data_IF_352254192959
#
_entry.id   IF_352254192959
#
_cell.length_a   1.000
_cell.length_b   1.000
_cell.length_c   1.000
_cell.angle_alpha   90.00
_cell.angle_beta   90.00
_cell.angle_gamma   90.00
#
_symmetry.space_group_name_H-M   'P 1'
#
loop_
_entity.id
_entity.type
_entity.pdbx_description
1 polymer ?
#
# COMPACT_ATOMS: atom_id res chain seq x y z
N UNK A 1 12.16 -30.62 2.32
CA UNK A 1 12.59 -29.62 1.78
C UNK A 1 10.73 -28.57 1.78
N UNK A 2 10.17 -28.65 2.72
CA UNK A 2 8.95 -27.89 2.89
C UNK A 2 9.65 -26.89 4.00
N UNK A 3 10.69 -26.86 4.30
CA UNK A 3 10.39 -25.27 5.51
C UNK A 3 10.97 -23.68 4.89
N UNK A 4 11.53 -23.90 3.82
CA UNK A 4 12.00 -22.80 3.08
C UNK A 4 10.75 -22.04 2.08
N UNK A 5 10.02 -22.66 1.94
CA UNK A 5 8.50 -21.50 1.18
C UNK A 5 7.61 -21.31 2.62
N UNK A 6 7.63 -21.85 3.67
CA UNK A 6 6.98 -21.06 4.71
C UNK A 6 7.56 -19.62 5.40
N UNK A 7 8.99 -19.39 5.48
CA UNK A 7 9.23 -18.87 5.95
C UNK A 7 9.64 -17.41 4.98
N UNK A 8 9.09 -17.42 3.36
CA UNK A 8 9.57 -16.35 2.57
C UNK A 8 7.68 -16.02 2.47
N UNK A 9 6.54 -16.59 2.86
CA UNK A 9 5.66 -15.91 2.88
C UNK A 9 4.99 -15.55 4.09
N UNK A 10 5.64 -15.42 5.36
CA UNK A 10 5.44 -15.64 6.59
C UNK A 10 4.30 -14.01 6.88
N UNK A 11 5.54 -13.27 6.03
CA UNK A 11 4.28 -11.63 6.45
C UNK A 11 2.80 -11.72 5.44
N UNK A 12 2.94 -12.62 4.43
CA UNK A 12 1.35 -13.05 3.97
C UNK A 12 0.39 -13.59 4.95
N UNK A 13 0.32 -13.30 6.44
CA UNK A 13 -0.62 -13.74 7.22
C UNK A 13 -1.92 -13.18 6.70
N UNK A 14 -3.35 -13.98 7.38
CA UNK A 14 -4.87 -13.59 6.93
C UNK A 14 -4.35 -12.12 7.48
N UNK A 15 -4.48 -11.96 8.74
CA UNK A 15 -4.74 -10.64 9.61
C UNK A 15 -3.96 -9.30 9.40
N UNK A 16 -2.85 -9.54 8.77
CA UNK A 16 -1.64 -8.74 8.23
C UNK A 16 -2.34 -8.46 6.57
N UNK A 17 -2.88 -9.10 5.98
CA UNK A 17 -3.47 -8.70 4.33
C UNK A 17 -4.58 -8.46 4.36
N UNK A 18 -5.27 -8.77 5.50
CA UNK A 18 -7.00 -7.97 5.50
C UNK A 18 -6.53 -6.13 6.06
N UNK A 19 -5.28 -6.07 7.07
CA UNK A 19 -5.14 -4.68 7.51
C UNK A 19 -4.46 -3.96 6.37
N UNK A 20 -3.74 -4.76 5.59
CA UNK A 20 -3.13 -3.83 4.07
C UNK A 20 -4.28 -3.66 3.38
N UNK A 21 -5.08 -4.32 3.01
CA UNK A 21 -5.91 -3.95 2.28
C UNK A 21 -7.18 -3.30 3.13
N UNK A 22 -7.57 -3.41 4.08
CA UNK A 22 -8.09 -2.17 4.73
C UNK A 22 -7.27 -0.92 4.70
N UNK A 23 -5.83 -0.66 5.00
CA UNK A 23 -4.83 0.54 4.91
C UNK A 23 -5.24 0.89 3.40
N UNK A 24 -4.83 0.59 2.11
CA UNK A 24 -5.31 0.46 0.77
C UNK A 24 -6.17 1.27 0.67
N UNK A 25 -7.58 0.56 0.61
CA UNK A 25 -8.43 0.90 0.58
C UNK A 25 -9.15 2.68 1.32
N UNK A 26 -8.92 2.77 2.71
CA UNK A 26 -8.80 3.26 3.13
C UNK A 26 -7.66 4.77 2.25
N UNK A 27 -6.76 4.58 2.19
CA UNK A 27 -6.27 5.33 1.11
C UNK A 27 -6.62 5.83 -0.11
N UNK A 28 -7.21 5.06 -0.81
CA UNK A 28 -7.77 4.79 -2.53
C UNK A 28 -9.34 5.68 -2.03
N UNK A 29 -9.98 5.52 -0.69
CA UNK A 29 -11.36 6.49 -0.58
C UNK A 29 -10.44 8.14 -0.56
N UNK A 30 -9.68 8.13 -0.12
CA UNK A 30 -9.17 9.65 0.22
C UNK A 30 -8.62 10.32 -0.76
N UNK A 31 -7.78 9.69 -1.18
CA UNK A 31 -7.36 10.11 -2.63
C UNK A 31 -8.26 10.28 -3.70
N UNK A 32 -8.71 9.37 -3.93
CA UNK A 32 -9.71 9.53 -4.94
C UNK A 32 -10.68 10.76 -4.98
N UNK A 33 -11.18 10.70 -3.43
CA UNK A 33 -12.44 11.61 -3.36
C UNK A 33 -11.66 12.85 -3.45
N UNK A 34 -10.36 13.37 -3.00
CA UNK A 34 -9.59 14.48 -3.06
C UNK A 34 -8.94 14.97 -4.59
N UNK A 35 -8.79 13.67 -5.33
CA UNK A 35 -8.85 14.26 -6.65
C UNK A 35 -10.51 14.30 -7.69
N UNK A 36 -11.35 14.19 -6.99
CA UNK A 36 -12.62 14.51 -7.46
C UNK A 36 -13.26 13.07 -8.45
N UNK A 37 -12.67 11.96 -8.03
CA UNK A 37 -13.00 11.05 -8.72
C UNK A 37 -13.69 10.27 -8.21
N UNK A 38 -14.20 10.27 -7.22
CA UNK A 38 -14.91 9.95 -6.28
C UNK A 38 -15.94 10.77 -5.67
N UNK A 39 -17.36 10.47 -5.46
CA UNK A 39 -18.37 11.98 -4.70
C UNK A 39 -18.56 11.27 -3.53
N UNK A 40 -18.35 10.70 -2.40
CA UNK A 40 -18.99 10.32 -1.07
C UNK A 40 -20.27 11.35 -0.96
N UNK A 41 -21.19 10.04 -1.14
CA UNK A 41 -22.77 10.60 -0.22
C UNK A 41 -22.63 10.93 1.15
N UNK A 42 -22.94 11.63 1.59
CA UNK A 42 -23.30 12.04 2.99
C UNK A 42 -24.63 10.74 3.66
N UNK A 43 -24.33 10.25 4.57
CA UNK A 43 -25.53 9.37 5.43
C UNK A 43 -25.68 9.77 6.65
N UNK A 44 -24.85 10.27 7.12
CA UNK A 44 -24.99 11.08 8.33
C UNK A 44 -24.00 11.32 8.92
N UNK A 45 -24.01 12.58 10.43
CA UNK A 45 -23.00 12.94 10.95
C UNK A 45 -21.78 12.34 10.72
N UNK A 46 -21.02 13.00 9.91
CA UNK A 46 -19.67 12.22 9.54
C UNK A 46 -19.28 10.86 8.99
N UNK A 47 -20.48 10.15 8.45
CA UNK A 47 -20.45 9.08 7.61
C UNK A 47 -21.16 9.39 6.20
N UNK A 48 -20.09 8.73 5.42
CA UNK A 48 -20.41 8.60 3.92
C UNK A 48 -20.40 7.09 3.24
N UNK A 49 -20.95 7.20 2.26
CA UNK A 49 -20.81 6.20 1.35
C UNK A 49 -20.58 6.58 -0.08
N UNK A 50 -19.99 5.19 -0.62
CA UNK A 50 -19.59 5.15 -1.89
C UNK A 50 -20.25 4.15 -2.81
N UNK A 51 -20.47 3.56 -4.01
CA UNK A 51 -21.11 2.80 -4.42
C UNK A 51 -20.62 2.57 -5.22
N UNK A 52 -20.59 0.48 -5.89
CA UNK A 52 -19.48 0.26 -7.19
C UNK A 52 -20.43 0.81 -8.32
N UNK A 53 -19.97 0.78 -9.43
CA UNK A 53 -20.19 1.12 -11.10
C UNK A 53 -22.02 0.60 -11.39
N UNK A 54 -21.92 -0.77 -10.66
CA UNK A 54 -23.70 -1.49 -10.81
C UNK A 54 -24.38 -1.01 -9.76
N UNK A 55 -23.52 -0.27 -8.72
CA UNK A 55 -24.37 0.04 -7.60
C UNK A 55 -25.21 -1.49 -6.89
N UNK A 56 -23.97 -2.91 -6.80
CA UNK A 56 -24.38 -3.64 -5.94
C UNK A 56 -23.67 -4.01 -4.90
N UNK A 57 -22.32 -2.78 -4.63
CA UNK A 57 -21.82 -3.27 -3.93
C UNK A 57 -21.63 -1.44 -3.43
N UNK A 58 -21.69 -1.29 -1.39
CA UNK A 58 -21.32 -0.14 -1.05
C UNK A 58 -20.24 -0.44 0.01
N UNK A 59 -19.86 0.86 -0.23
CA UNK A 59 -18.43 1.12 1.16
C UNK A 59 -19.00 2.23 2.29
N UNK A 60 -19.15 1.70 3.21
CA UNK A 60 -19.20 2.65 4.18
C UNK A 60 -18.37 2.98 4.82
N UNK A 61 -18.21 4.27 5.49
CA UNK A 61 -16.98 4.59 6.18
C UNK A 61 -17.47 6.06 7.02
N UNK A 62 -17.09 6.66 8.34
CA UNK A 62 -16.49 7.90 8.63
C UNK A 62 -15.45 8.36 8.25
N UNK A 63 -15.51 9.94 7.89
CA UNK A 63 -14.68 10.71 7.75
C UNK A 63 -14.63 12.10 8.06
N UNK A 64 -13.73 12.89 8.25
CA UNK A 64 -13.76 14.35 8.61
C UNK A 64 -13.24 14.83 6.75
N UNK A 65 -14.45 15.83 6.52
CA UNK A 65 -13.48 16.64 5.50
C UNK A 65 -13.12 18.16 5.83
N UNK A 66 -11.86 18.77 5.04
CA UNK A 66 -10.69 19.68 5.45
C UNK A 66 -11.00 20.87 4.47
N UNK A 67 -10.09 21.38 4.72
CA UNK A 67 -10.12 22.17 3.35
C UNK A 67 -9.35 21.68 2.19
N UNK A 68 -9.42 22.07 1.33
CA UNK A 68 -9.17 21.94 -0.06
C UNK A 68 -9.18 20.32 -0.11
N UNK A 69 -10.84 19.88 0.23
CA UNK A 69 -11.31 18.39 -0.25
C UNK A 69 -10.38 17.17 0.11
N UNK A 70 -9.43 17.77 1.55
CA UNK A 70 -8.91 16.77 2.25
C UNK A 70 -9.66 15.87 3.34
N UNK A 71 -9.80 14.89 2.54
CA UNK A 71 -10.43 13.70 3.78
C UNK A 71 -9.39 12.75 4.84
N UNK A 72 -9.69 12.98 5.74
CA UNK A 72 -9.74 12.17 7.06
C UNK A 72 -10.02 11.31 7.12
N UNK A 73 -10.28 10.05 6.89
CA UNK A 73 -11.12 9.06 6.96
C UNK A 73 -10.50 7.79 7.90
N UNK A 74 -11.22 7.05 9.05
CA UNK A 74 -11.33 6.32 9.73
C UNK A 74 -10.90 4.80 9.26
N UNK A 75 -9.66 3.99 9.00
CA UNK A 75 -9.49 3.44 8.51
C UNK A 75 -10.65 1.76 9.39
N UNK A 76 -11.20 1.97 10.97
CA UNK A 76 -11.31 0.91 11.63
C UNK A 76 -13.18 0.64 11.31
N UNK A 77 -13.66 2.08 10.31
CA UNK A 77 -15.09 2.14 9.98
C UNK A 77 -15.43 1.59 8.51
N UNK A 78 -14.48 1.10 7.99
CA UNK A 78 -14.67 0.92 6.68
C UNK A 78 -15.28 -0.32 6.20
N UNK A 79 -16.39 -0.51 5.79
CA UNK A 79 -17.34 -1.81 5.45
C UNK A 79 -17.46 -1.75 4.14
N UNK A 80 -17.96 -2.99 3.80
CA UNK A 80 -17.96 -3.26 2.56
C UNK A 80 -19.57 -4.56 1.84
N UNK A 81 -20.28 -3.54 1.83
CA UNK A 81 -21.08 -4.45 1.63
C UNK A 81 -22.38 -4.92 0.06
N UNK A 82 -22.56 -6.12 0.02
CA UNK A 82 -23.11 -6.15 -1.18
C UNK A 82 -24.26 -7.07 -0.79
N UNK A 83 -25.22 -6.70 -1.58
CA UNK A 83 -27.07 -6.86 -1.27
C UNK A 83 -27.66 -7.20 0.15
N UNK A 84 -26.68 -6.07 1.01
CA UNK A 84 -27.00 -6.55 2.47
C UNK A 84 -26.09 -7.09 3.36
N UNK A 85 -25.61 -7.63 2.95
CA UNK A 85 -24.23 -8.61 3.42
C UNK A 85 -23.19 -8.06 3.66
N UNK A 86 -22.05 -7.95 4.66
CA UNK A 86 -20.58 -7.35 4.92
C UNK A 86 -19.87 -8.63 4.16
N UNK A 87 -18.58 -8.48 3.31
CA UNK A 87 -18.07 -8.78 2.59
C UNK A 87 -16.49 -8.33 3.40
N UNK A 88 -15.62 -9.29 3.18
CA UNK A 88 -13.78 -8.50 3.29
C UNK A 88 -13.49 -7.21 2.38
N UNK A 89 -13.02 -6.31 3.11
CA UNK A 89 -12.18 -5.52 2.32
C UNK A 89 -11.25 -6.19 1.40
N UNK A 90 -11.15 -5.98 -0.17
CA UNK A 90 -10.24 -5.68 -0.84
C UNK A 90 -10.12 -4.62 -1.84
N UNK A 91 -8.70 -4.20 -1.94
CA UNK A 91 -8.09 -3.32 -2.82
C UNK A 91 -8.20 -3.64 -4.50
N UNK A 92 -8.11 -4.96 -4.57
CA UNK A 92 -8.06 -5.31 -5.82
C UNK A 92 -9.83 -4.87 -6.46
N UNK A 93 -10.67 -5.55 -5.85
CA UNK A 93 -11.90 -6.06 -6.17
C UNK A 93 -12.66 -4.46 -6.14
N UNK A 94 -12.14 -3.12 -5.12
CA UNK A 94 -12.47 -1.87 -5.13
C UNK A 94 -12.10 -1.43 -5.83
N UNK A 95 -11.10 -1.18 -6.52
CA UNK A 95 -10.53 -0.79 -8.27
C UNK A 95 -11.55 -1.34 -9.07
N UNK A 96 -12.04 -2.73 -9.39
CA UNK A 96 -12.55 -3.36 -10.20
C UNK A 96 -14.14 -2.77 -10.14
N UNK A 97 -14.48 -2.78 -8.99
CA UNK A 97 -15.74 -2.10 -8.89
C UNK A 97 -16.26 -0.82 -8.71
N UNK A 98 -15.10 0.03 -8.69
CA UNK A 98 -15.09 1.24 -9.07
C UNK A 98 -14.72 1.86 -10.78
N UNK A 99 -13.98 0.95 -11.15
CA UNK A 99 -13.29 1.05 -12.71
C UNK A 99 -13.92 2.41 -13.59
N UNK A 100 -15.06 2.09 -13.57
CA UNK A 100 -15.99 3.18 -14.69
C UNK A 100 -15.76 5.01 -13.79
N UNK A 101 -16.31 4.61 -12.92
CA UNK A 101 -16.10 5.88 -11.54
C UNK A 101 -14.53 6.70 -12.02
N UNK A 102 -13.55 6.11 -11.77
CA UNK A 102 -12.55 5.96 -11.35
C UNK A 102 -11.95 6.63 -12.86
N UNK A 103 -12.62 6.27 -13.99
CA UNK A 103 -11.91 6.58 -15.33
C UNK A 103 -10.51 5.16 -15.83
N UNK A 104 -10.48 4.43 -15.01
CA UNK A 104 -9.69 3.34 -15.56
C UNK A 104 -9.68 2.93 -16.58
N UNK A 105 -8.88 2.87 -17.93
CA UNK A 105 -9.28 2.13 -19.29
C UNK A 105 -9.37 0.33 -19.04
N UNK A 106 -9.41 -0.69 -19.93
CA UNK A 106 -9.74 -1.66 -19.65
C UNK A 106 -8.20 -2.40 -19.57
N UNK A 107 -7.47 -2.05 -20.71
CA UNK A 107 -5.91 -2.06 -20.72
C UNK A 107 -5.14 -1.45 -20.05
N UNK A 108 -5.60 -0.58 -19.16
CA UNK A 108 -4.81 -0.34 -17.87
C UNK A 108 -5.00 -1.13 -16.50
N UNK A 109 -5.92 -1.71 -16.68
CA UNK A 109 -6.41 -2.41 -15.61
C UNK A 109 -5.76 -3.29 -14.92
N UNK A 110 -5.22 -4.05 -15.67
CA UNK A 110 -4.36 -5.69 -15.48
C UNK A 110 -2.81 -4.92 -14.58
N UNK A 111 -2.34 -4.09 -15.73
CA UNK A 111 -1.46 -3.94 -14.77
C UNK A 111 -1.38 -2.80 -13.97
N UNK A 112 -2.09 -1.72 -13.82
CA UNK A 112 -2.59 -1.18 -12.52
C UNK A 112 -3.05 -2.49 -11.10
N UNK A 113 -3.84 -3.52 -11.43
CA UNK A 113 -4.01 -4.58 -10.28
C UNK A 113 -2.80 -5.30 -9.74
N UNK A 114 -1.55 -5.31 -11.04
CA UNK A 114 -0.96 -5.87 -10.29
C UNK A 114 0.10 -4.73 -9.81
N UNK A 115 0.51 -3.58 -9.74
CA UNK A 115 1.03 -1.97 -8.90
C UNK A 115 0.08 -2.61 -7.14
N UNK A 116 -0.97 -2.45 -7.46
CA UNK A 116 -1.83 -2.85 -5.99
C UNK A 116 -1.47 -4.04 -5.36
N UNK A 117 -1.56 -5.02 -6.29
CA UNK A 117 -1.19 -6.50 -5.77
C UNK A 117 0.61 -6.52 -5.35
N UNK A 118 1.66 -6.04 -5.84
CA UNK A 118 2.55 -5.54 -4.92
C UNK A 118 2.61 -4.49 -3.91
N UNK A 119 1.81 -3.83 -3.84
CA UNK A 119 1.79 -2.43 -2.61
C UNK A 119 1.18 -3.22 -1.78
N UNK A 120 0.38 -3.79 -2.14
CA UNK A 120 -0.45 -4.92 -0.84
C UNK A 120 0.67 -5.76 -0.10
N UNK A 121 1.66 -6.44 -0.62
CA UNK A 121 2.40 -7.41 -0.10
C UNK A 121 3.33 -6.72 0.31
N UNK A 122 4.27 -5.48 -0.14
CA UNK A 122 4.76 -4.67 0.26
C UNK A 122 4.41 -3.87 1.57
N UNK A 123 3.05 -4.04 1.65
CA UNK A 123 2.28 -3.16 3.01
C UNK A 123 2.24 -4.25 4.45
N UNK A 124 2.10 -5.57 3.51
CA UNK A 124 1.62 -6.85 4.77
C UNK A 124 3.12 -6.97 5.39
N UNK A 125 4.20 -6.81 4.44
CA UNK A 125 5.31 -7.07 4.81
C UNK A 125 6.26 -5.80 5.93
N UNK A 126 5.54 -4.59 5.28
CA UNK A 126 5.82 -3.55 6.43
C UNK A 126 5.48 -3.98 7.73
N UNK A 127 4.28 -4.39 8.01
CA UNK A 127 3.38 -4.73 8.94
C UNK A 127 4.18 -5.88 9.96
N UNK A 128 5.03 -6.66 9.71
CA UNK A 128 5.73 -7.49 10.70
C UNK A 128 7.15 -6.64 11.04
N UNK A 129 6.96 -5.39 11.15
CA UNK A 129 7.98 -4.61 12.16
C UNK A 129 6.86 -3.43 12.83
N UNK A 130 7.69 -3.32 14.03
CA UNK A 130 7.25 -2.59 14.82
C UNK A 130 7.19 -1.11 14.31
N UNK A 131 6.13 -0.38 14.54
CA UNK A 131 6.30 1.33 13.87
C UNK A 131 7.56 2.12 14.97
N UNK A 132 8.28 2.93 14.21
CA UNK A 132 8.80 3.82 15.39
C UNK A 132 8.09 4.82 15.78
N UNK A 133 7.90 5.50 16.83
CA UNK A 133 7.21 6.77 16.78
C UNK A 133 7.89 7.76 16.58
N UNK A 134 7.09 9.15 16.91
CA UNK A 134 7.81 9.84 16.06
C UNK A 134 9.03 10.48 17.11
N UNK A 135 8.70 10.74 18.35
CA UNK A 135 9.83 10.46 19.14
C UNK A 135 10.69 9.87 18.92
N UNK A 136 11.17 8.67 18.62
CA UNK A 136 11.99 7.64 18.43
C UNK A 136 12.85 7.83 17.14
N UNK A 137 11.81 7.94 16.19
CA UNK A 137 12.03 9.45 14.76
C UNK A 137 13.36 10.24 14.84
N UNK A 138 12.73 11.56 15.98
CA UNK A 138 13.07 12.82 15.66
C UNK A 138 14.99 12.35 16.22
N UNK A 139 15.05 11.57 17.14
CA UNK A 139 16.28 11.27 18.06
C UNK A 139 17.04 10.35 17.01
N UNK A 140 16.11 9.93 16.01
CA UNK A 140 17.25 8.70 15.32
C UNK A 140 18.13 9.63 14.24
N UNK A 141 19.02 8.66 13.38
CA UNK A 141 20.00 9.23 12.29
C UNK A 141 19.31 8.96 10.93
N UNK A 142 19.68 9.80 9.97
CA UNK A 142 19.40 9.72 8.60
C UNK A 142 18.33 8.62 8.39
N UNK A 143 19.36 7.32 8.48
CA UNK A 143 19.09 6.18 7.77
C UNK A 143 17.67 5.40 8.41
N UNK A 144 17.96 6.06 9.74
CA UNK A 144 16.59 4.90 10.61
C UNK A 144 15.07 6.08 10.60
N UNK A 145 15.32 7.45 10.07
CA UNK A 145 14.39 8.00 9.35
C UNK A 145 13.62 7.35 8.33
N UNK A 146 14.51 7.53 7.19
CA UNK A 146 14.06 6.77 6.08
C UNK A 146 13.89 5.74 5.97
N UNK A 147 13.81 4.68 6.41
CA UNK A 147 13.67 3.50 6.84
C UNK A 147 12.48 3.22 8.34
N UNK A 148 11.88 4.35 8.53
CA UNK A 148 10.84 4.07 9.89
C UNK A 148 9.84 4.45 8.91
N UNK A 149 9.86 4.97 7.87
CA UNK A 149 8.46 5.91 7.48
C UNK A 149 7.68 4.18 6.81
N UNK A 150 6.73 4.33 7.22
CA UNK A 150 5.62 3.16 7.10
C UNK A 150 5.00 3.60 5.96
N UNK A 151 4.37 4.58 5.42
CA UNK A 151 3.49 4.87 4.54
C UNK A 151 4.63 5.62 3.70
N UNK A 152 4.34 5.55 2.08
CA UNK A 152 5.16 6.29 1.03
C UNK A 152 5.01 7.48 0.79
N UNK A 153 4.23 7.62 -0.55
CA UNK A 153 3.85 9.05 -1.43
C UNK A 153 2.39 9.23 -0.51
N UNK A 154 1.83 10.24 -0.08
CA UNK A 154 0.94 10.18 0.60
C UNK A 154 -0.63 10.20 -0.59
N UNK A 155 -0.58 11.16 -1.45
CA UNK A 155 -1.09 11.30 -3.22
C UNK A 155 -1.53 9.90 -4.39
N UNK A 156 -0.45 8.73 -3.93
CA UNK A 156 0.06 8.05 -4.55
C UNK A 156 -0.88 6.35 -4.22
N UNK A 157 -2.01 5.93 -4.77
CA UNK A 157 -2.10 4.32 -3.81
C UNK A 157 -1.15 3.45 -4.18
N UNK A 158 -0.47 3.58 -5.39
CA UNK A 158 0.05 2.06 -5.89
C UNK A 158 0.89 2.42 -4.99
N UNK A 159 1.47 3.43 -4.08
CA UNK A 159 3.38 3.83 -3.68
C UNK A 159 4.17 2.80 -3.18
N UNK A 160 3.97 1.63 -2.83
CA UNK A 160 4.66 0.51 -2.43
C UNK A 160 4.87 -0.65 -3.79
N UNK A 161 4.53 -0.47 -4.72
CA UNK A 161 4.76 -1.43 -5.80
C UNK A 161 6.03 -1.48 -6.61
N UNK A 162 6.16 -2.33 -6.91
CA UNK A 162 7.53 -2.96 -7.19
C UNK A 162 7.39 -3.68 -8.51
N UNK A 163 6.87 -3.85 -9.47
CA UNK A 163 6.84 -3.83 -10.71
C UNK A 163 8.03 -5.05 -10.82
N UNK A 164 8.53 -6.29 -11.20
CA UNK A 164 9.59 -6.99 -11.37
C UNK A 164 10.20 -7.26 -9.86
N UNK A 165 9.67 -7.15 -9.05
CA UNK A 165 10.68 -7.81 -7.42
C UNK A 165 9.98 -8.78 -6.94
N UNK A 166 10.21 -9.97 -6.61
CA UNK A 166 9.34 -10.86 -6.03
C UNK A 166 10.07 -10.02 -4.00
N UNK A 167 9.54 -11.33 -3.38
CA UNK A 167 9.95 -10.93 -1.99
C UNK A 167 11.56 -10.97 -1.41
N UNK A 168 11.91 -11.96 -2.44
CA UNK A 168 13.44 -11.71 -2.07
C UNK A 168 14.26 -10.76 -2.45
N UNK A 169 14.43 -9.77 -3.13
CA UNK A 169 14.36 -8.55 -3.52
C UNK A 169 13.51 -7.59 -3.37
N UNK A 170 12.57 -7.36 -2.84
CA UNK A 170 12.12 -6.85 -1.81
C UNK A 170 12.67 -6.61 -1.03
N UNK A 171 13.01 -7.91 -0.26
CA UNK A 171 13.97 -8.19 1.04
C UNK A 171 15.57 -7.55 1.24
N UNK A 172 16.01 -7.81 -0.25
CA UNK A 172 17.49 -7.06 -0.14
C UNK A 172 18.02 -5.75 -0.69
N UNK A 173 16.84 -5.01 -1.48
CA UNK A 173 16.86 -3.86 -1.86
C UNK A 173 15.95 -3.11 -1.82
N UNK A 174 14.91 -3.12 -0.67
CA UNK A 174 13.59 -1.87 -0.53
C UNK A 174 14.40 -1.00 0.76
N UNK A 175 14.53 0.23 0.22
CA UNK A 175 15.12 0.91 1.61
C UNK A 175 14.52 1.24 2.93
N UNK A 176 13.69 0.33 3.31
CA UNK A 176 12.90 0.31 4.19
C UNK A 176 13.92 -0.85 4.97
N UNK A 177 14.19 -1.81 4.78
CA UNK A 177 15.21 -2.63 5.24
C UNK A 177 16.48 -2.64 5.50
N UNK A 178 17.29 -1.34 5.56
CA UNK A 178 18.53 -1.20 5.09
C UNK A 178 18.90 -1.51 6.56
N UNK A 179 19.72 -2.20 7.57
CA UNK A 179 20.12 -2.29 8.52
C UNK A 179 21.47 -2.44 8.22
N UNK A 180 22.42 -1.95 8.87
CA UNK A 180 23.33 -1.22 9.04
C UNK A 180 24.85 -2.77 8.13
N UNK A 181 24.07 -4.12 7.98
CA UNK A 181 24.82 -4.80 7.46
C UNK A 181 24.59 -5.00 6.13
N UNK A 182 23.45 -4.42 5.55
CA UNK A 182 23.74 -4.63 4.15
C UNK A 182 24.96 -3.31 3.26
N UNK A 183 25.49 -2.34 3.60
CA UNK A 183 26.17 -1.67 3.65
C UNK A 183 27.39 -1.98 3.66
N UNK A 184 28.12 -3.51 4.83
CA UNK A 184 28.99 -4.05 4.52
C UNK A 184 28.93 -5.17 3.47
N UNK A 185 28.17 -5.35 2.82
CA UNK A 185 27.94 -6.45 1.68
C UNK A 185 28.23 -5.77 -0.04
N UNK A 186 28.52 -4.86 0.07
CA UNK A 186 28.81 -4.02 -1.17
C UNK A 186 30.27 -4.38 -1.55
N UNK A 187 29.82 -5.61 -2.54
CA UNK A 187 31.94 -5.96 -3.46
C UNK A 187 32.71 -4.23 -3.57
N UNK A 188 33.54 -4.10 -3.09
CA UNK A 188 34.45 -3.42 -3.37
C UNK A 188 34.34 -3.11 -4.88
N UNK A 189 34.19 -1.82 -5.58
CA UNK A 189 34.12 -1.78 -6.69
C UNK A 189 35.64 -2.67 -7.55
N UNK A 190 35.12 -3.32 -8.37
CA UNK A 190 36.32 -3.90 -9.21
C UNK A 190 37.47 -2.85 -9.96
N UNK A 191 38.91 -3.06 -9.30
CA UNK A 191 39.94 -2.37 -9.88
C UNK A 191 40.10 -2.37 -11.43
N UNK A 192 40.48 -1.14 -11.88
CA UNK A 192 39.67 -1.21 -13.29
C UNK A 192 41.60 -2.14 -13.59
N UNK A 193 41.01 -3.01 -14.77
CA UNK A 193 41.58 -3.78 -15.77
C UNK A 193 43.13 -3.15 -16.56
N UNK A 194 43.64 -3.20 -15.84
CA UNK A 194 45.20 -2.16 -16.52
C UNK A 194 45.00 -2.96 -17.99
N UNK A 195 44.89 -2.13 -19.09
CA UNK A 195 45.08 -2.47 -20.63
C UNK A 195 46.67 -2.34 -20.62
N UNK A 196 47.51 -3.49 -20.66
CA UNK A 196 48.70 -3.42 -21.16
C UNK A 196 48.70 -3.69 -22.30
N UNK A 197 49.06 -2.66 -23.23
CA UNK A 197 49.25 -2.40 -24.76
C UNK A 197 50.61 -3.06 -25.32
N UNK A 198 51.03 -3.92 -25.70
CA UNK A 198 51.72 -4.18 -26.55
C UNK A 198 51.94 -3.69 -27.81
#
# INVERSE_FOLDING_TARGET
>A
MTTALSDSAAHLSPERWATANRLLVRKALAEFSHERLLAPAPTGDDRYTVRSDDASTEYRFTARLFALDHWQIEADTITRHRHGSELPLDAAEFLIELRHTLGIPAEVLPVYLEEISSTLAGTAYKLTKEPATSGQLVAAGFQAVETGMTEGHPCFVANNGRLGFGVDEYRAYAPRRWSRDVYKRRPSPRAPVSTTTR
#
